data_IF_394477161046
#
_entry.id   IF_394477161046
#
_cell.length_a   1.000
_cell.length_b   1.000
_cell.length_c   1.000
_cell.angle_alpha   90.00
_cell.angle_beta   90.00
_cell.angle_gamma   90.00
#
_symmetry.space_group_name_H-M   'P 1'
#
loop_
_entity.id
_entity.type
_entity.pdbx_description
1 polymer ?
#
# COMPACT_ATOMS: atom_id res chain seq x y z
N UNK A 1 -3.65 45.80 21.41
CA UNK A 1 -3.54 45.30 20.38
C UNK A 1 -3.92 43.70 19.83
N UNK A 2 -5.02 43.62 19.55
CA UNK A 2 -5.20 41.84 19.60
C UNK A 2 -4.40 40.99 18.50
N UNK A 3 -3.17 40.48 19.00
CA UNK A 3 -2.67 40.05 17.87
C UNK A 3 -3.29 38.61 17.02
N UNK A 4 -4.22 38.95 16.09
CA UNK A 4 -4.09 37.93 14.96
C UNK A 4 -3.65 36.97 14.93
N UNK A 5 -3.87 35.75 15.17
CA UNK A 5 -2.85 34.46 14.94
C UNK A 5 -3.81 33.81 13.63
N UNK A 6 -2.98 34.24 12.10
CA UNK A 6 -3.70 33.41 11.14
C UNK A 6 -2.76 32.26 11.03
N UNK A 7 -3.77 30.93 10.89
CA UNK A 7 -3.09 29.56 10.30
C UNK A 7 -3.21 29.29 8.99
N UNK A 8 -1.92 28.64 8.34
CA UNK A 8 -1.51 28.63 7.00
C UNK A 8 -1.43 27.03 6.99
N UNK A 9 -1.78 26.42 5.78
CA UNK A 9 -1.63 25.26 5.73
C UNK A 9 0.11 24.80 5.35
N UNK A 10 0.47 23.87 6.42
CA UNK A 10 1.94 23.46 6.08
C UNK A 10 2.23 22.20 5.77
N UNK A 11 1.25 21.21 5.45
CA UNK A 11 1.05 20.10 4.49
C UNK A 11 -0.23 19.41 4.48
N UNK A 12 -0.55 18.38 3.27
CA UNK A 12 -1.73 17.61 2.76
C UNK A 12 -1.28 16.48 2.79
N UNK A 13 -1.76 15.44 3.26
CA UNK A 13 -1.64 13.97 2.90
C UNK A 13 -2.86 13.25 2.26
N UNK A 14 -3.09 13.42 0.91
CA UNK A 14 -4.05 12.25 0.59
C UNK A 14 -3.88 10.75 1.06
N UNK A 15 -4.75 10.11 1.36
CA UNK A 15 -4.86 8.97 0.78
C UNK A 15 -6.26 8.39 -0.05
N UNK A 16 -5.71 7.90 -1.43
CA UNK A 16 -6.46 7.94 -2.49
C UNK A 16 -6.33 6.03 -2.74
N UNK A 17 -7.85 5.79 -3.03
CA UNK A 17 -7.86 4.57 -3.62
C UNK A 17 -8.93 4.36 -4.71
N UNK A 18 -8.18 3.51 -5.91
CA UNK A 18 -8.64 3.39 -7.21
C UNK A 18 -9.69 2.39 -7.28
N UNK A 19 -10.65 1.75 -5.85
CA UNK A 19 -11.33 0.81 -5.83
C UNK A 19 -12.80 2.26 -6.17
N UNK A 20 -12.58 3.44 -5.61
CA UNK A 20 -13.25 4.33 -5.66
C UNK A 20 -13.61 5.28 -7.17
N UNK A 21 -12.37 5.67 -7.18
CA UNK A 21 -11.84 6.54 -8.63
C UNK A 21 -12.34 6.02 -9.75
N UNK A 22 -11.20 4.70 -9.83
CA UNK A 22 -11.44 3.93 -10.94
C UNK A 22 -12.51 3.94 -11.64
N UNK A 23 -13.13 3.79 -13.38
CA UNK A 23 -13.85 3.71 -13.96
C UNK A 23 -14.19 2.48 -14.97
N UNK A 24 -15.06 2.01 -15.41
CA UNK A 24 -14.67 1.00 -16.83
C UNK A 24 -13.86 1.66 -17.76
N UNK A 25 -12.73 1.25 -18.47
CA UNK A 25 -11.89 1.25 -18.97
C UNK A 25 -10.83 2.63 -19.15
N UNK A 26 -10.33 3.26 -17.56
CA UNK A 26 -9.96 4.30 -17.49
C UNK A 26 -9.43 4.46 -15.76
N UNK A 27 -8.26 4.19 -15.78
CA UNK A 27 -7.97 4.24 -14.73
C UNK A 27 -7.69 5.64 -13.78
N UNK A 28 -8.02 6.15 -12.80
CA UNK A 28 -7.49 7.78 -12.38
C UNK A 28 -6.37 8.13 -12.39
N UNK A 29 -5.13 7.27 -12.39
CA UNK A 29 -4.18 7.91 -12.51
C UNK A 29 -3.13 8.10 -14.06
N UNK A 30 -4.17 7.79 -14.74
CA UNK A 30 -4.18 7.82 -16.07
C UNK A 30 -4.75 9.24 -16.69
N UNK A 31 -5.44 9.70 -16.27
CA UNK A 31 -6.33 10.68 -16.63
C UNK A 31 -5.94 12.28 -16.32
N UNK A 32 -5.87 13.13 -16.79
CA UNK A 32 -5.34 14.50 -16.90
C UNK A 32 -5.17 15.32 -14.98
N UNK A 33 -4.44 16.14 -14.71
CA UNK A 33 -4.74 16.19 -13.37
C UNK A 33 -5.86 17.37 -13.12
N UNK A 34 -6.48 17.89 -14.42
CA UNK A 34 -8.35 18.37 -14.02
C UNK A 34 -9.14 17.58 -14.31
N UNK A 35 -8.89 16.25 -14.92
CA UNK A 35 -9.84 15.35 -15.03
C UNK A 35 -9.72 14.38 -13.59
N UNK A 36 -8.97 14.50 -12.74
CA UNK A 36 -8.62 13.60 -11.81
C UNK A 36 -9.07 14.28 -10.67
N UNK A 37 -8.62 15.73 -10.56
CA UNK A 37 -9.59 16.73 -9.45
C UNK A 37 -10.92 17.22 -9.71
N UNK A 38 -11.75 16.96 -11.50
CA UNK A 38 -12.86 16.77 -11.57
C UNK A 38 -13.78 15.44 -10.59
N UNK A 39 -13.06 14.58 -10.67
CA UNK A 39 -13.63 13.29 -10.88
C UNK A 39 -13.43 12.98 -9.35
N UNK A 40 -12.31 13.95 -8.64
CA UNK A 40 -12.25 13.43 -7.22
C UNK A 40 -13.41 14.65 -6.17
N UNK A 41 -13.53 15.90 -6.80
CA UNK A 41 -14.64 16.64 -6.53
C UNK A 41 -16.38 15.85 -6.79
N UNK A 42 -16.18 15.50 -7.82
CA UNK A 42 -17.80 14.48 -8.08
C UNK A 42 -17.61 13.51 -7.37
N UNK A 43 -17.08 13.19 -6.82
CA UNK A 43 -17.05 11.96 -5.50
C UNK A 43 -17.28 12.04 -4.59
N UNK A 44 -16.79 12.75 -4.24
CA UNK A 44 -16.93 13.63 -2.78
C UNK A 44 -18.52 14.40 -2.79
N UNK A 45 -18.44 15.26 -3.96
CA UNK A 45 -19.82 15.95 -3.48
C UNK A 45 -20.97 14.74 -3.58
N UNK A 46 -21.15 13.72 -4.42
CA UNK A 46 -21.88 12.85 -4.56
C UNK A 46 -22.20 11.84 -3.29
N UNK A 47 -20.80 12.07 -1.88
CA UNK A 47 -20.65 11.18 -0.56
C UNK A 47 -20.01 9.55 -1.19
N UNK A 48 -19.62 9.18 -2.57
CA UNK A 48 -19.46 8.21 -3.58
C UNK A 48 -17.82 7.71 -2.83
N UNK A 49 -17.20 8.70 -2.73
CA UNK A 49 -15.44 8.61 -1.82
C UNK A 49 -15.35 8.78 -0.56
N UNK A 50 -15.75 7.27 0.09
CA UNK A 50 -15.90 7.73 1.69
C UNK A 50 -15.09 6.64 2.23
N UNK A 51 -13.41 7.02 1.91
CA UNK A 51 -11.78 6.14 2.36
C UNK A 51 -11.92 6.04 3.83
N UNK A 52 -12.05 7.29 4.41
CA UNK A 52 -11.82 8.15 5.90
C UNK A 52 -12.67 7.26 6.58
N UNK A 53 -14.15 6.81 6.35
CA UNK A 53 -14.76 5.56 6.71
C UNK A 53 -14.01 4.36 7.38
N UNK A 54 -13.01 4.08 6.73
CA UNK A 54 -12.38 2.83 6.94
C UNK A 54 -11.03 2.99 7.38
N UNK A 55 -10.75 3.81 7.51
CA UNK A 55 -9.29 4.55 8.38
C UNK A 55 -8.85 5.52 9.14
N UNK A 56 -8.76 5.41 9.82
CA UNK A 56 -8.17 6.48 10.97
C UNK A 56 -6.83 7.16 11.06
N UNK A 57 -6.45 8.09 11.19
CA UNK A 57 -4.64 8.90 10.84
C UNK A 57 -4.79 9.48 12.76
N UNK A 58 -4.09 8.96 13.02
CA UNK A 58 -3.60 10.05 14.37
C UNK A 58 -2.51 10.09 14.77
N UNK A 59 -2.22 11.03 15.19
CA UNK A 59 -0.88 11.54 15.99
C UNK A 59 -0.09 9.93 16.95
N UNK A 60 1.12 10.25 17.00
CA UNK A 60 1.68 9.58 18.47
C UNK A 60 1.75 10.34 19.53
N UNK A 61 1.59 9.97 20.68
CA UNK A 61 1.34 10.65 21.54
C UNK A 61 3.12 11.62 21.66
N UNK A 62 4.07 11.54 21.56
CA UNK A 62 5.26 12.12 21.07
C UNK A 62 5.01 13.20 20.06
N UNK A 63 4.27 13.17 18.68
CA UNK A 63 3.78 13.79 17.72
C UNK A 63 2.71 14.84 18.52
N UNK A 64 1.82 14.52 19.02
CA UNK A 64 0.74 15.31 19.87
C UNK A 64 1.72 16.57 20.87
N UNK A 65 2.54 16.28 21.40
CA UNK A 65 3.80 17.06 22.24
C UNK A 65 3.97 17.86 21.34
N UNK A 66 4.72 17.82 20.30
CA UNK A 66 5.36 18.63 18.93
C UNK A 66 4.75 19.24 18.48
N UNK A 67 3.42 18.91 18.00
CA UNK A 67 1.90 19.76 17.40
C UNK A 67 1.91 20.59 18.45
N UNK A 68 1.46 20.65 19.81
CA UNK A 68 1.08 21.80 20.43
C UNK A 68 2.46 23.26 20.89
N UNK A 69 3.63 22.36 21.08
CA UNK A 69 4.68 23.26 21.30
C UNK A 69 5.05 24.53 19.60
N UNK A 70 4.61 23.75 18.93
CA UNK A 70 4.89 24.16 17.42
C UNK A 70 3.66 25.05 16.91
N UNK A 71 2.77 24.95 17.52
CA UNK A 71 1.66 25.40 17.19
C UNK A 71 1.30 24.95 15.60
N UNK A 72 0.60 23.53 15.19
CA UNK A 72 0.52 23.02 13.99
C UNK A 72 -0.94 22.49 15.13
N UNK A 73 -2.31 22.70 14.17
CA UNK A 73 -3.31 21.71 14.04
C UNK A 73 -3.23 20.82 12.92
N UNK A 74 -3.57 19.30 13.30
CA UNK A 74 -3.76 18.75 12.73
C UNK A 74 -5.59 18.31 12.46
N UNK A 75 -5.76 17.99 11.44
CA UNK A 75 -7.13 17.81 11.16
C UNK A 75 -7.30 16.39 10.36
N UNK A 76 -8.11 15.78 10.56
CA UNK A 76 -8.33 14.67 9.14
C UNK A 76 -9.51 15.14 8.11
N UNK A 77 -9.87 14.79 7.16
CA UNK A 77 -10.02 15.43 6.18
C UNK A 77 -11.38 13.98 5.53
N UNK A 78 -11.50 13.89 4.29
CA UNK A 78 -12.26 12.96 3.93
C UNK A 78 -11.87 12.26 2.69
N UNK A 79 -10.26 12.67 2.71
CA UNK A 79 -9.58 12.44 1.57
C UNK A 79 -7.77 11.75 2.66
N UNK A 80 -8.03 12.57 4.24
CA UNK A 80 -6.80 12.18 4.59
C UNK A 80 -6.68 13.20 5.87
N UNK A 81 -5.24 13.39 5.77
CA UNK A 81 -5.04 14.54 6.53
C UNK A 81 -4.55 16.19 6.12
N UNK A 82 -4.84 16.89 6.98
CA UNK A 82 -4.07 18.48 6.82
C UNK A 82 -3.46 18.79 8.18
N UNK A 83 -2.25 19.62 8.03
CA UNK A 83 -1.47 20.51 9.22
C UNK A 83 -1.76 21.69 8.45
N UNK A 84 -1.79 22.63 9.55
CA UNK A 84 -2.32 23.68 9.71
C UNK A 84 -1.42 24.56 10.72
N UNK A 85 0.01 25.23 10.49
CA UNK A 85 0.56 25.82 10.95
C UNK A 85 0.22 27.65 11.68
N UNK A 86 0.24 27.61 13.04
CA UNK A 86 0.30 29.59 13.42
C UNK A 86 0.99 30.12 12.65
N UNK A 87 0.85 31.30 11.92
CA UNK A 87 1.73 32.02 10.83
C UNK A 87 1.12 33.72 10.86
N UNK A 88 2.72 34.11 10.38
CA UNK A 88 2.88 35.36 10.88
C UNK A 88 3.17 36.39 9.21
N UNK A 89 2.46 37.31 8.66
CA UNK A 89 3.51 38.03 7.78
C UNK A 89 4.92 38.73 7.98
N UNK A 90 5.78 37.76 7.23
CA UNK A 90 7.21 38.69 7.21
C UNK A 90 7.49 39.11 6.39
N UNK A 91 8.95 39.63 6.58
CA UNK A 91 9.67 40.94 5.85
C UNK A 91 9.35 40.21 4.34
N UNK A 92 8.67 41.64 3.40
CA UNK A 92 8.93 41.49 1.60
C UNK A 92 7.75 39.75 1.60
N UNK A 93 6.82 39.71 2.05
CA UNK A 93 5.09 38.96 2.11
C UNK A 93 5.45 37.19 2.36
N UNK A 94 6.38 37.06 2.81
CA UNK A 94 7.17 35.42 3.30
C UNK A 94 6.19 35.10 4.36
N UNK A 95 5.97 34.33 4.55
CA UNK A 95 4.94 33.68 5.84
C UNK A 95 6.07 32.85 6.57
N UNK A 96 6.31 33.44 7.72
CA UNK A 96 6.82 32.62 9.05
C UNK A 96 6.10 31.97 9.94
N UNK A 97 6.24 30.90 10.40
CA UNK A 97 5.73 30.39 11.30
C UNK A 97 5.93 31.09 13.16
N UNK A 98 5.06 31.05 13.90
CA UNK A 98 4.69 31.76 15.07
C UNK A 98 5.95 31.33 16.04
N UNK A 99 6.17 29.83 15.73
CA UNK A 99 7.51 29.15 16.46
C UNK A 99 8.43 28.42 15.29
N UNK A 100 9.91 28.68 15.32
CA UNK A 100 10.81 28.35 14.39
C UNK A 100 10.46 26.86 14.59
N UNK A 101 10.09 25.88 12.90
CA UNK A 101 10.50 25.19 12.96
C UNK A 101 12.07 24.61 12.83
N UNK A 102 11.99 23.32 13.51
CA UNK A 102 13.65 22.92 13.30
C UNK A 102 13.18 21.68 11.44
N UNK A 103 14.27 22.13 10.92
CA UNK A 103 14.29 21.21 9.79
C UNK A 103 14.25 19.63 9.81
N UNK A 104 15.20 19.25 10.97
CA UNK A 104 14.88 17.82 11.28
C UNK A 104 13.82 17.38 12.39
N UNK A 105 12.54 18.03 12.24
CA UNK A 105 11.30 17.60 13.25
C UNK A 105 10.51 16.85 12.49
N UNK A 106 10.31 15.85 13.07
CA UNK A 106 9.47 14.63 12.64
C UNK A 106 7.91 14.61 13.38
N UNK A 107 7.38 14.33 12.43
CA UNK A 107 6.20 14.30 12.95
C UNK A 107 4.99 12.55 12.46
N UNK A 108 4.67 12.05 12.94
CA UNK A 108 4.66 10.83 13.07
C UNK A 108 3.44 10.52 13.62
N UNK A 109 2.52 9.93 12.56
CA UNK A 109 0.67 9.48 12.85
C UNK A 109 1.08 8.38 12.59
N UNK A 110 0.12 7.61 13.04
CA UNK A 110 -0.40 5.94 13.19
C UNK A 110 -1.61 5.93 11.81
N UNK A 111 -1.68 5.11 10.81
CA UNK A 111 -3.35 4.71 10.15
C UNK A 111 -3.31 3.35 10.48
N UNK A 112 -4.63 3.14 11.31
CA UNK A 112 -4.99 2.13 11.56
C UNK A 112 -6.63 2.09 10.78
N UNK A 113 -6.83 0.27 10.24
CA UNK A 113 -7.74 -0.17 9.51
C UNK A 113 -8.94 -0.19 9.97
N UNK A 114 -10.19 0.41 10.23
CA UNK A 114 -11.44 -0.13 11.21
C UNK A 114 -12.05 -1.15 10.18
N UNK A 115 -11.89 -1.61 9.06
CA UNK A 115 -13.11 -2.38 8.61
C UNK A 115 -11.75 -3.27 7.74
N UNK A 116 -12.61 -4.50 7.90
CA UNK A 116 -11.28 -5.71 7.48
C UNK A 116 -11.74 -5.59 5.20
N UNK A 117 -12.58 -4.62 5.29
CA UNK A 117 -13.08 -4.94 3.80
C UNK A 117 -11.91 -4.03 2.71
N UNK A 118 -11.44 -3.48 3.41
CA UNK A 118 -10.43 -2.09 2.97
C UNK A 118 -9.20 -3.41 2.23
N UNK A 119 -8.71 -4.02 3.22
CA UNK A 119 -7.56 -4.85 2.62
C UNK A 119 -7.86 -6.41 1.95
N UNK A 120 -9.44 -6.23 1.58
CA UNK A 120 -9.62 -7.29 0.95
C UNK A 120 -9.57 -6.79 -0.91
N UNK A 121 -10.02 -5.57 -0.92
CA UNK A 121 -10.14 -4.69 -1.44
C UNK A 121 -9.07 -4.01 -2.28
N UNK A 122 -8.07 -3.53 -1.35
CA UNK A 122 -6.96 -3.24 -1.73
C UNK A 122 -5.68 -4.13 -2.13
N UNK A 123 -5.17 -3.53 -3.05
CA UNK A 123 -3.61 -5.09 -3.68
C UNK A 123 -2.69 -4.90 -3.03
N UNK A 124 -2.58 -5.63 -1.11
CA UNK A 124 -2.09 -5.75 -0.04
C UNK A 124 -1.77 -7.16 -0.05
N UNK A 125 -0.27 -7.62 -0.03
CA UNK A 125 -0.09 -8.86 0.06
C UNK A 125 -0.85 -9.23 1.77
N UNK A 126 -1.07 -10.52 1.12
CA UNK A 126 -1.96 -11.18 2.54
C UNK A 126 -1.48 -12.14 3.08
N UNK A 127 0.25 -12.73 2.85
CA UNK A 127 0.93 -13.44 3.58
C UNK A 127 2.08 -12.84 3.70
N UNK A 128 2.63 -11.96 3.85
CA UNK A 128 3.89 -11.49 4.69
C UNK A 128 4.76 -12.74 5.06
N UNK A 129 6.24 -12.56 5.00
CA UNK A 129 7.31 -13.47 5.73
C UNK A 129 7.56 -12.85 7.00
N UNK A 130 6.43 -11.81 7.52
CA UNK A 130 7.66 -10.90 8.93
C UNK A 130 5.99 -9.75 8.57
N UNK A 131 5.69 -9.79 10.67
CA UNK A 131 4.72 -8.98 10.53
C UNK A 131 5.22 -7.84 10.66
N UNK A 132 5.37 -6.91 9.39
CA UNK A 132 5.96 -5.34 9.78
C UNK A 132 4.66 -4.62 9.38
N UNK A 133 4.86 -3.71 9.16
CA UNK A 133 4.04 -2.07 9.12
C UNK A 133 4.00 -1.45 8.37
N UNK A 134 3.45 -0.89 7.05
CA UNK A 134 3.82 0.26 6.11
C UNK A 134 4.58 1.48 7.00
N UNK A 135 5.69 2.34 6.25
CA UNK A 135 6.48 3.08 6.75
C UNK A 135 6.54 3.67 5.47
N UNK A 136 5.95 5.17 5.76
CA UNK A 136 4.89 6.30 4.48
C UNK A 136 6.12 7.01 5.06
N UNK A 137 7.13 8.13 4.08
CA UNK A 137 7.65 9.37 4.80
C UNK A 137 8.31 9.87 3.38
N UNK A 138 8.32 11.40 3.35
CA UNK A 138 8.76 12.42 2.50
C UNK A 138 10.51 12.75 2.71
N UNK A 139 11.35 11.33 3.14
CA UNK A 139 12.34 11.93 3.52
C UNK A 139 12.91 10.56 2.45
N UNK A 140 14.40 10.53 2.85
CA UNK A 140 15.33 9.28 1.84
C UNK A 140 15.60 8.18 2.95
N UNK A 141 14.76 7.92 3.70
CA UNK A 141 14.78 6.69 4.78
C UNK A 141 14.07 5.63 3.79
N UNK A 142 13.69 6.07 2.86
CA UNK A 142 13.04 5.00 1.83
C UNK A 142 13.07 5.40 0.37
N UNK A 143 13.68 4.55 -0.53
CA UNK A 143 14.21 5.25 -1.71
C UNK A 143 13.08 5.42 -2.77
N UNK A 144 13.46 6.08 -4.38
CA UNK A 144 12.92 6.01 -5.59
C UNK A 144 11.50 6.72 -5.50
N UNK A 145 10.94 7.37 -4.47
CA UNK A 145 10.02 8.27 -4.79
C UNK A 145 9.92 9.21 -5.78
N UNK A 146 8.27 9.58 -5.95
CA UNK A 146 8.14 10.48 -7.17
C UNK A 146 6.85 11.20 -6.56
N UNK A 147 7.33 12.68 -6.32
CA UNK A 147 6.19 13.94 -5.69
C UNK A 147 4.91 13.86 -6.85
N UNK A 148 3.77 13.80 -6.46
CA UNK A 148 3.22 13.63 -5.31
C UNK A 148 3.31 12.54 -4.26
N UNK A 149 3.46 11.01 -4.46
CA UNK A 149 3.49 9.59 -3.83
C UNK A 149 4.57 9.83 -2.65
N UNK A 150 4.23 9.52 -1.58
CA UNK A 150 4.87 9.16 -0.57
C UNK A 150 5.32 7.51 -0.94
N UNK A 151 5.41 6.82 -1.82
CA UNK A 151 5.40 5.13 -1.70
C UNK A 151 6.88 5.33 -2.29
N UNK A 152 7.43 4.13 -2.06
CA UNK A 152 8.68 3.60 -2.34
C UNK A 152 8.53 3.50 -3.98
N UNK A 153 10.25 3.13 -4.70
CA UNK A 153 9.35 2.55 -5.93
C UNK A 153 9.18 1.08 -6.35
N UNK A 154 8.94 1.03 -6.90
CA UNK A 154 9.18 -0.96 -7.34
C UNK A 154 10.24 -1.07 -7.68
N UNK A 155 10.67 -2.60 -6.86
CA UNK A 155 12.34 -3.11 -7.60
C UNK A 155 11.81 -3.73 -8.44
N UNK A 156 13.09 -4.47 -8.82
CA UNK A 156 13.50 -5.44 -10.13
C UNK A 156 12.77 -7.25 -8.80
N UNK A 157 12.46 -7.83 -9.88
CA UNK A 157 12.12 -9.45 -9.54
C UNK A 157 13.64 -9.77 -8.72
N UNK A 158 13.37 -10.46 -7.96
CA UNK A 158 13.97 -11.30 -7.64
C UNK A 158 13.61 -12.54 -7.81
N UNK A 159 14.50 -13.30 -8.78
CA UNK A 159 14.37 -14.85 -8.71
C UNK A 159 14.55 -15.41 -7.09
N UNK A 160 13.06 -16.35 -7.29
CA UNK A 160 12.90 -17.35 -5.85
C UNK A 160 12.43 -17.12 -5.11
N UNK A 161 12.28 -15.78 -5.04
CA UNK A 161 10.95 -15.13 -4.17
C UNK A 161 9.82 -15.22 -4.73
N UNK A 162 8.97 -15.58 -3.93
CA UNK A 162 7.32 -15.53 -4.14
C UNK A 162 6.89 -14.27 -4.03
N UNK A 163 6.51 -14.58 -5.18
CA UNK A 163 4.80 -13.04 -5.49
C UNK A 163 3.85 -13.36 -5.31
N UNK A 164 3.13 -13.04 -4.99
CA UNK A 164 1.38 -13.36 -4.58
C UNK A 164 0.99 -12.53 -5.84
N UNK A 165 -0.16 -13.44 -6.20
CA UNK A 165 -1.19 -12.30 -7.42
C UNK A 165 -1.09 -11.13 -6.43
N UNK A 166 -1.02 -10.19 -7.33
CA UNK A 166 -1.31 -8.33 -7.68
C UNK A 166 -0.06 -7.38 -7.24
N UNK A 167 1.14 -8.24 -6.80
CA UNK A 167 2.29 -7.88 -6.69
C UNK A 167 2.78 -7.32 -7.62
N UNK A 168 3.49 -5.82 -7.51
CA UNK A 168 3.91 -5.52 -8.65
C UNK A 168 5.58 -5.21 -8.52
N UNK A 169 6.27 -5.61 -10.03
CA UNK A 169 7.78 -5.51 -10.03
C UNK A 169 8.48 -4.91 -11.32
N UNK A 170 9.70 -4.99 -11.17
CA UNK A 170 10.09 -4.65 -12.77
C UNK A 170 10.55 -5.82 -13.48
N UNK A 171 10.03 -6.66 -13.90
CA UNK A 171 10.01 -7.46 -15.00
C UNK A 171 10.15 -7.21 -16.42
N UNK A 172 11.98 -7.84 -16.53
CA UNK A 172 12.25 -7.24 -18.39
C UNK A 172 12.49 -5.86 -18.84
N UNK A 173 12.57 -5.21 -17.65
CA UNK A 173 12.76 -3.50 -17.44
C UNK A 173 11.33 -3.06 -17.74
N UNK A 174 10.42 -3.53 -17.29
CA UNK A 174 8.95 -2.99 -17.34
C UNK A 174 8.63 -3.28 -15.93
N UNK A 175 7.31 -2.03 -15.52
CA UNK A 175 6.77 -2.65 -14.27
C UNK A 175 5.67 -3.00 -14.31
N UNK A 176 5.40 -4.72 -14.10
CA UNK A 176 4.79 -5.47 -14.22
C UNK A 176 4.26 -6.37 -12.87
N UNK A 177 2.89 -6.57 -13.08
CA UNK A 177 2.05 -6.84 -11.83
C UNK A 177 1.81 -8.29 -12.41
N UNK A 178 1.81 -8.84 -10.89
CA UNK A 178 1.40 -10.66 -11.11
C UNK A 178 0.16 -10.96 -11.13
N UNK A 179 -0.34 -11.63 -11.80
CA UNK A 179 -1.33 -12.34 -12.44
C UNK A 179 -1.70 -13.45 -11.74
N UNK A 180 -0.88 -14.51 -11.45
CA UNK A 180 -1.36 -15.67 -10.51
C UNK A 180 0.33 -15.62 -9.23
N UNK A 181 -0.04 -16.39 -8.48
CA UNK A 181 1.41 -16.40 -7.86
C UNK A 181 2.17 -16.86 -8.52
N UNK A 182 3.50 -16.20 -7.93
CA UNK A 182 5.13 -16.64 -9.29
C UNK A 182 6.01 -16.27 -8.49
N UNK A 183 7.33 -16.98 -8.88
CA UNK A 183 8.66 -16.64 -8.42
C UNK A 183 9.78 -16.92 -9.12
N UNK A 184 9.59 -16.27 -10.70
CA UNK A 184 10.19 -16.46 -11.41
C UNK A 184 10.00 -15.22 -12.66
N UNK A 185 10.90 -14.53 -13.38
CA UNK A 185 10.70 -13.66 -14.52
C UNK A 185 9.73 -14.25 -15.94
N UNK A 186 9.87 -15.72 -15.65
CA UNK A 186 9.55 -16.22 -16.73
C UNK A 186 7.75 -16.15 -17.25
N UNK A 187 7.12 -16.26 -16.71
CA UNK A 187 5.80 -16.60 -16.76
C UNK A 187 4.72 -15.78 -15.25
N UNK A 188 3.43 -15.74 -15.69
CA UNK A 188 2.78 -15.41 -14.41
C UNK A 188 3.45 -13.44 -14.51
N UNK A 189 3.23 -12.41 -15.35
CA UNK A 189 3.14 -11.52 -15.37
C UNK A 189 2.61 -10.58 -16.42
N UNK A 190 1.84 -9.66 -15.91
CA UNK A 190 1.49 -8.92 -17.06
C UNK A 190 1.85 -7.23 -17.61
N UNK A 191 1.99 -6.07 -17.78
CA UNK A 191 2.69 -5.08 -17.86
C UNK A 191 1.65 -4.04 -17.44
N UNK A 192 1.95 -3.19 -16.65
CA UNK A 192 1.20 -1.86 -16.03
C UNK A 192 2.05 -0.70 -15.82
N UNK A 193 1.40 0.36 -15.92
CA UNK A 193 1.62 1.52 -15.86
C UNK A 193 2.26 1.88 -14.02
N UNK A 194 3.59 2.49 -14.23
CA UNK A 194 3.82 3.22 -12.70
C UNK A 194 3.26 4.32 -11.78
N UNK A 195 2.12 3.54 -11.31
CA UNK A 195 1.22 5.19 -10.06
C UNK A 195 1.57 5.20 -9.50
N UNK A 196 3.08 5.07 -8.79
CA UNK A 196 3.55 4.71 -7.91
C UNK A 196 2.88 4.29 -6.55
N UNK A 197 1.95 3.51 -6.94
CA UNK A 197 0.59 2.44 -5.79
C UNK A 197 1.76 1.91 -4.55
N UNK A 198 1.12 2.15 -3.34
CA UNK A 198 1.33 1.27 -2.35
C UNK A 198 1.68 0.32 -2.41
N UNK A 199 3.29 -0.13 -2.00
CA UNK A 199 3.97 -1.95 -2.28
C UNK A 199 4.49 -2.24 -1.51
N UNK A 200 4.95 -3.94 -1.69
CA UNK A 200 5.70 -4.39 -0.35
C UNK A 200 6.57 -3.77 0.33
N UNK A 201 7.60 -2.80 -1.02
CA UNK A 201 8.53 -2.14 -0.77
C UNK A 201 8.52 -1.29 0.50
N UNK A 202 7.34 -0.74 0.66
CA UNK A 202 6.91 0.00 1.65
C UNK A 202 6.82 -0.84 2.89
N UNK A 203 6.64 -1.94 3.19
CA UNK A 203 6.15 -2.55 4.06
C UNK A 203 7.36 -2.76 4.93
N UNK A 204 8.33 -1.96 5.82
CA UNK A 204 9.56 -2.14 6.42
C UNK A 204 9.44 -2.23 7.89
N UNK A 205 8.68 -1.59 8.60
CA UNK A 205 8.86 -1.49 10.22
C UNK A 205 8.90 -2.59 11.12
N UNK A 206 9.29 -3.14 11.70
CA UNK A 206 9.54 -4.25 12.39
C UNK A 206 9.86 -4.08 13.95
N UNK A 207 9.12 -4.87 14.96
CA UNK A 207 9.61 -4.54 16.39
C UNK A 207 11.29 -4.71 16.49
N UNK A 208 11.96 -5.55 17.45
CA UNK A 208 13.03 -5.49 17.60
C UNK A 208 13.05 -7.26 17.16
N UNK A 209 11.50 -7.63 18.24
CA UNK A 209 11.75 -9.34 18.04
C UNK A 209 10.69 -9.39 17.42
N UNK A 210 10.83 -10.47 16.98
CA UNK A 210 9.58 -10.73 15.45
C UNK A 210 9.89 -12.04 14.33
N UNK A 211 8.66 -13.06 14.23
CA UNK A 211 8.81 -14.43 13.41
C UNK A 211 9.19 -14.13 11.90
N UNK A 212 9.64 -14.86 11.61
CA UNK A 212 10.42 -14.82 10.17
C UNK A 212 9.25 -16.61 9.62
N UNK A 213 8.13 -16.61 8.50
CA UNK A 213 8.37 -17.73 8.14
C UNK A 213 8.61 -17.67 6.63
N UNK A 214 9.41 -18.86 6.81
CA UNK A 214 9.75 -19.43 5.29
C UNK A 214 8.83 -19.84 3.99
N UNK A 215 9.44 -18.80 2.46
CA UNK A 215 7.93 -18.94 1.56
C UNK A 215 8.49 -19.93 0.87
N UNK A 216 9.45 -20.59 0.65
CA UNK A 216 9.53 -22.10 0.66
C UNK A 216 9.55 -23.39 1.55
N UNK A 217 9.37 -24.34 1.39
CA UNK A 217 9.58 -25.43 1.69
C UNK A 217 10.81 -26.38 2.16
N UNK A 218 11.38 -27.23 2.85
CA UNK A 218 12.61 -27.72 2.80
C UNK A 218 13.73 -27.17 3.11
N UNK A 219 13.69 -26.05 3.51
CA UNK A 219 14.97 -24.71 3.97
C UNK A 219 15.59 -25.16 5.46
N UNK A 220 16.27 -26.38 5.75
CA UNK A 220 16.73 -26.89 7.26
C UNK A 220 17.50 -26.29 7.66
N UNK A 221 18.59 -25.36 7.31
CA UNK A 221 19.45 -24.15 7.64
C UNK A 221 18.98 -23.21 7.30
N UNK A 222 18.99 -21.93 7.78
CA UNK A 222 19.05 -20.54 7.79
C UNK A 222 20.32 -19.92 8.71
N UNK A 223 20.60 -18.44 8.33
CA UNK A 223 21.61 -17.80 9.02
C UNK A 223 20.91 -16.40 8.63
N UNK A 224 20.63 -15.14 9.62
CA UNK A 224 19.93 -14.06 9.33
C UNK A 224 21.17 -13.27 10.01
N UNK A 225 21.39 -12.03 8.92
CA UNK A 225 22.76 -11.48 9.39
C UNK A 225 21.92 -10.40 9.06
N UNK A 226 22.12 -9.25 9.90
CA UNK A 226 21.87 -8.06 9.94
C UNK A 226 22.56 -7.06 9.51
N UNK A 227 22.64 -6.01 8.60
CA UNK A 227 23.55 -5.39 7.81
C UNK A 227 23.11 -3.82 8.03
N UNK A 228 24.11 -3.08 8.59
CA UNK A 228 24.15 -1.21 8.27
C UNK A 228 25.15 -0.99 7.09
N UNK A 229 24.36 -0.73 6.22
CA UNK A 229 25.65 -0.41 4.89
C UNK A 229 26.21 -1.75 4.43
N UNK A 230 27.58 -1.67 4.76
CA UNK A 230 28.43 -2.99 4.72
C UNK A 230 28.21 -3.50 5.90
N UNK A 231 28.47 -2.93 7.38
CA UNK A 231 28.81 -3.29 8.70
C UNK A 231 27.91 -4.55 9.25
N UNK A 232 28.52 -5.85 9.19
CA UNK A 232 27.75 -6.40 9.94
C UNK A 232 27.27 -6.19 11.20
N UNK A 233 26.19 -6.48 11.99
CA UNK A 233 25.62 -5.94 13.02
C UNK A 233 25.22 -7.28 14.02
N UNK A 234 24.52 -8.22 13.50
CA UNK A 234 24.35 -9.26 14.41
C UNK A 234 23.91 -10.69 13.53
N UNK A 235 24.30 -11.50 13.61
CA UNK A 235 24.21 -13.24 13.10
C UNK A 235 23.23 -13.35 13.87
N UNK A 236 22.17 -14.17 13.27
CA UNK A 236 21.44 -15.58 13.91
C UNK A 236 21.10 -16.51 13.15
N UNK A 237 21.68 -17.98 13.71
CA UNK A 237 21.76 -19.52 12.68
C UNK A 237 21.02 -20.07 13.18
N UNK A 238 19.83 -20.80 12.98
CA UNK A 238 18.53 -21.82 12.60
C UNK A 238 18.94 -23.17 11.73
N UNK A 239 18.80 -24.04 12.41
CA UNK A 239 19.01 -25.35 12.14
C UNK A 239 17.85 -26.24 12.68
N UNK A 240 16.91 -27.07 11.91
CA UNK A 240 16.07 -28.08 11.77
C UNK A 240 16.05 -29.11 11.11
N UNK A 241 15.86 -29.92 11.56
CA UNK A 241 15.90 -31.76 10.93
C UNK A 241 14.84 -31.67 10.36
N UNK A 242 14.20 -32.01 9.44
CA UNK A 242 13.12 -31.70 8.55
C UNK A 242 12.16 -30.51 8.13
N UNK A 243 13.08 -29.28 8.26
CA UNK A 243 13.13 -28.12 7.81
C UNK A 243 12.49 -27.13 8.57
N UNK A 244 12.68 -25.97 8.64
CA UNK A 244 12.13 -24.63 9.33
C UNK A 244 11.48 -24.32 8.59
N UNK A 245 10.03 -23.88 9.49
CA UNK A 245 9.14 -23.12 9.00
C UNK A 245 8.62 -21.98 9.21
N UNK A 246 9.25 -21.50 10.68
CA UNK A 246 9.43 -20.29 10.89
C UNK A 246 10.50 -20.25 12.04
N UNK A 247 11.13 -18.91 11.74
CA UNK A 247 12.68 -18.54 12.48
C UNK A 247 11.74 -17.31 13.91
N UNK A 248 11.87 -17.75 15.34
CA UNK A 248 12.25 -16.32 15.78
C UNK A 248 13.33 -14.87 15.87
N UNK A 249 13.11 -13.96 15.27
CA UNK A 249 14.38 -13.31 15.36
C UNK A 249 14.72 -12.37 16.48
N UNK A 250 15.73 -12.76 17.05
CA UNK A 250 15.51 -11.21 18.16
C UNK A 250 16.68 -10.37 18.14
N UNK A 251 16.75 -9.38 17.63
CA UNK A 251 17.35 -8.35 17.54
C UNK A 251 16.97 -7.19 18.34
N UNK A 252 16.87 -7.84 19.47
CA UNK A 252 17.01 -6.85 21.40
C UNK A 252 18.33 -6.19 21.37
N UNK A 253 18.67 -4.71 21.61
CA UNK A 253 19.75 -4.69 22.12
C UNK A 253 20.33 -3.73 20.72
N UNK A 254 19.78 -3.99 19.44
CA UNK A 254 20.11 -3.24 18.17
C UNK A 254 19.50 -2.01 18.65
N UNK A 255 20.18 -0.75 18.06
CA UNK A 255 19.87 0.77 18.17
C UNK A 255 18.59 1.00 17.32
N UNK A 256 17.28 2.03 17.04
CA UNK A 256 16.33 1.97 16.14
C UNK A 256 17.13 2.51 14.96
N UNK A 257 16.83 2.25 13.49
CA UNK A 257 17.51 2.65 12.01
C UNK A 257 17.19 1.44 10.93
N UNK A 258 17.31 1.76 10.08
CA UNK A 258 17.11 1.04 9.09
C UNK A 258 18.63 0.31 8.25
N UNK A 259 18.55 -0.69 8.42
CA UNK A 259 19.13 -1.59 8.02
C UNK A 259 18.26 -2.94 7.18
N UNK A 260 19.88 -3.87 6.46
CA UNK A 260 19.41 -4.83 5.06
C UNK A 260 19.71 -6.20 5.84
N UNK A 261 18.24 -6.86 6.18
CA UNK A 261 18.09 -7.98 6.59
C UNK A 261 18.64 -9.29 5.89
N UNK A 262 20.00 -9.64 5.23
CA UNK A 262 20.04 -10.90 4.12
C UNK A 262 19.89 -12.48 5.27
N UNK A 263 19.53 -12.94 4.38
CA UNK A 263 19.14 -14.56 4.89
C UNK A 263 19.74 -15.52 3.76
N UNK A 264 20.71 -16.29 4.36
CA UNK A 264 21.30 -17.58 3.51
C UNK A 264 21.16 -18.59 4.32
N UNK A 265 20.07 -19.49 3.49
CA UNK A 265 19.68 -21.28 3.83
C UNK A 265 19.84 -22.52 2.84
N UNK A 266 19.71 -23.19 3.02
CA UNK A 266 20.06 -24.39 2.45
C UNK A 266 19.17 -24.21 1.08
N UNK A 267 19.30 -25.30 0.37
CA UNK A 267 18.57 -25.24 -1.32
C UNK A 267 18.37 -23.87 -1.90
N UNK A 268 19.92 -23.27 -2.03
CA UNK A 268 20.00 -22.03 -2.32
C UNK A 268 19.06 -20.80 -1.85
N UNK A 269 18.28 -21.04 -0.93
CA UNK A 269 17.42 -19.72 -0.51
C UNK A 269 18.52 -18.17 0.42
N UNK A 270 18.06 -17.55 -0.65
CA UNK A 270 18.50 -15.96 -0.40
C UNK A 270 17.92 -15.18 -0.69
N UNK A 271 17.78 -14.49 0.45
CA UNK A 271 16.71 -13.43 0.55
C UNK A 271 17.23 -11.63 1.39
N UNK A 272 16.98 -10.83 0.90
CA UNK A 272 17.28 -9.59 0.93
C UNK A 272 16.15 -8.45 1.43
N UNK A 273 15.68 -8.35 2.38
CA UNK A 273 14.57 -7.24 3.20
C UNK A 273 15.53 -5.59 3.47
N UNK A 274 15.26 -4.47 3.28
CA UNK A 274 15.10 -3.65 3.67
C UNK A 274 13.90 -3.68 4.88
N UNK A 275 14.59 -2.98 5.63
CA UNK A 275 13.76 -3.41 6.84
C UNK A 275 14.08 -2.23 8.04
N UNK A 276 13.28 -1.37 8.57
CA UNK A 276 13.10 -0.02 9.86
C UNK A 276 12.65 -1.21 11.01
N UNK A 277 14.14 -1.21 11.64
CA UNK A 277 13.96 -2.05 13.20
C UNK A 277 13.79 -0.69 14.46
N UNK A 278 12.36 -0.77 15.11
CA UNK A 278 11.79 0.20 15.88
C UNK A 278 11.43 -0.16 17.33
N UNK A 279 12.18 0.46 18.40
CA UNK A 279 11.11 -0.68 19.58
C UNK A 279 9.81 -0.02 19.95
N UNK A 280 9.68 1.54 19.32
CA UNK A 280 8.44 1.86 20.23
C UNK A 280 7.77 2.60 19.20
N UNK A 281 8.16 2.83 17.77
CA UNK A 281 7.20 3.22 16.66
C UNK A 281 6.30 2.10 15.92
N UNK A 282 6.79 0.99 16.08
CA UNK A 282 5.71 -0.18 15.69
C UNK A 282 4.60 -0.52 16.51
N UNK A 283 3.64 -0.47 15.91
CA UNK A 283 2.55 -1.09 16.85
C UNK A 283 2.04 -2.15 16.05
N UNK A 284 1.64 -3.42 17.07
CA UNK A 284 0.78 -4.11 15.77
C UNK A 284 -1.05 -4.17 15.40
N UNK A 285 -1.39 -3.24 16.10
CA UNK A 285 -2.49 -2.59 15.43
C UNK A 285 -2.58 -1.40 14.56
N UNK A 286 -1.01 -1.05 14.49
CA UNK A 286 -1.24 -0.31 13.20
C UNK A 286 -1.45 -0.72 11.56
N UNK A 287 -1.80 -0.28 10.29
CA UNK A 287 -1.73 -0.70 9.44
C UNK A 287 -0.19 -0.21 8.76
N UNK A 288 0.07 1.35 8.77
CA UNK A 288 1.12 1.77 8.39
C UNK A 288 1.56 3.12 9.45
N UNK A 289 2.93 3.43 9.60
CA UNK A 289 2.86 4.83 9.92
C UNK A 289 3.78 5.80 8.95
N UNK A 290 2.88 7.57 9.13
CA UNK A 290 3.30 8.24 8.19
C UNK A 290 4.39 9.25 8.84
N UNK A 291 5.52 9.30 8.46
CA UNK A 291 6.28 10.32 9.27
C UNK A 291 6.60 11.37 8.48
N UNK A 292 6.39 12.52 9.05
CA UNK A 292 6.49 14.04 7.75
C UNK A 292 8.20 14.82 8.55
N UNK A 293 9.11 15.03 7.59
CA UNK A 293 10.41 15.58 8.19
C UNK A 293 10.17 16.94 7.52
N UNK A 294 10.23 17.64 7.77
CA UNK A 294 10.04 19.09 7.90
C UNK A 294 10.71 19.70 6.88
N UNK A 295 11.95 19.62 6.53
CA UNK A 295 13.20 19.76 5.65
C UNK A 295 13.62 18.68 5.26
N UNK A 296 13.32 17.42 4.12
CA UNK A 296 14.11 16.31 3.50
C UNK A 296 14.82 17.12 2.66
N UNK A 297 16.21 16.15 2.33
CA UNK A 297 17.31 16.46 1.04
C UNK A 297 16.30 16.71 -0.17
N UNK A 298 15.53 16.22 -0.54
CA UNK A 298 14.18 16.28 -1.41
C UNK A 298 13.30 17.63 -1.48
N UNK A 299 13.80 18.95 -2.16
CA UNK A 299 12.80 19.74 -2.13
C UNK A 299 11.49 20.31 -2.58
N UNK A 300 11.14 18.99 -3.96
CA UNK A 300 10.17 18.87 -3.89
C UNK A 300 8.63 18.31 -2.51
N UNK A 301 9.86 17.57 -1.59
CA UNK A 301 9.08 16.94 -0.26
C UNK A 301 8.97 17.96 0.75
N UNK A 302 9.75 19.32 0.73
CA UNK A 302 9.76 19.80 1.97
C UNK A 302 8.87 20.59 2.34
N UNK A 303 8.45 20.52 3.74
CA UNK A 303 7.20 21.60 4.28
C UNK A 303 7.67 22.91 4.53
N UNK A 304 8.83 23.22 4.81
CA UNK A 304 9.24 24.43 4.99
C UNK A 304 10.51 24.59 3.85
N UNK A 305 10.93 25.87 3.31
CA UNK A 305 11.94 26.19 2.50
C UNK A 305 13.47 25.88 3.57
N UNK A 306 14.21 26.51 2.85
CA UNK A 306 15.98 26.34 3.29
C UNK A 306 16.32 27.61 4.48
N UNK A 307 15.06 28.69 4.56
CA UNK A 307 14.92 29.40 5.49
C UNK A 307 14.03 29.54 7.26
N UNK A 308 13.25 27.97 6.53
CA UNK A 308 12.25 27.57 7.59
C UNK A 308 11.04 28.35 7.65
N UNK A 309 11.13 29.14 6.45
CA UNK A 309 9.37 29.74 5.95
C UNK A 309 8.71 28.87 5.48
N UNK A 310 7.26 28.82 5.44
CA UNK A 310 5.97 28.24 4.82
C UNK A 310 6.52 28.20 2.92
N UNK A 311 6.25 26.90 2.36
CA UNK A 311 6.30 26.65 1.29
C UNK A 311 5.53 27.66 0.78
N UNK A 312 5.67 28.14 -1.08
CA UNK A 312 4.61 29.25 -1.26
C UNK A 312 4.95 28.84 -3.00
N UNK A 313 3.67 29.03 -3.35
CA UNK A 313 2.16 29.72 -3.04
C UNK A 313 1.90 28.86 -2.59
N UNK A 314 1.56 27.16 -2.13
CA UNK A 314 0.91 26.56 -1.61
C UNK A 314 1.82 25.11 -0.80
N UNK A 315 1.38 25.09 -0.10
CA UNK A 315 1.48 24.21 0.70
C UNK A 315 1.94 22.44 -0.02
N UNK A 316 2.91 21.48 0.22
CA UNK A 316 2.81 20.32 -0.58
C UNK A 316 1.55 19.73 -0.48
N UNK A 317 0.98 18.93 -0.83
CA UNK A 317 0.22 17.92 -1.36
C UNK A 317 0.87 16.40 -1.79
N UNK A 318 1.20 15.67 -0.30
CA UNK A 318 1.30 14.00 -0.64
C UNK A 318 0.38 13.14 -1.13
N UNK A 319 0.56 11.96 -1.48
CA UNK A 319 -0.31 10.89 -1.78
C UNK A 319 -0.10 9.85 -1.39
N UNK A 320 -0.88 8.86 -0.52
CA UNK A 320 -0.52 8.03 -0.49
C UNK A 320 -1.58 6.70 -0.94
N UNK A 321 -1.20 6.33 -2.01
CA UNK A 321 -1.85 5.24 -3.45
C UNK A 321 -2.62 3.99 -3.35
N UNK A 322 -3.63 3.68 -3.09
CA UNK A 322 -4.59 2.47 -2.86
C UNK A 322 -4.71 1.78 -4.40
N UNK A 323 -3.81 0.74 -4.69
CA UNK A 323 -4.24 0.13 -5.72
C UNK A 323 -5.94 -0.65 -5.58
N UNK A 324 -6.64 -1.20 -6.13
CA UNK A 324 -7.65 -2.15 -6.21
C UNK A 324 -6.54 -3.42 -6.69
N UNK A 325 -7.00 -4.14 -5.49
CA UNK A 325 -6.81 -5.73 -5.73
C UNK A 325 -7.49 -6.22 -7.43
N UNK A 326 -6.91 -7.00 -7.96
CA UNK A 326 -7.40 -7.47 -9.50
C UNK A 326 -7.80 -9.38 -8.57
N UNK A 327 -9.03 -9.49 -9.25
CA UNK A 327 -9.32 -10.83 -8.52
C UNK A 327 -10.06 -11.66 -10.27
N UNK A 328 -10.24 -13.20 -9.94
CA UNK A 328 -10.96 -13.67 -10.97
C UNK A 328 -12.28 -13.57 -10.27
N UNK A 329 -13.30 -13.74 -11.18
CA UNK A 329 -14.61 -12.88 -10.41
C UNK A 329 -15.36 -14.14 -10.78
N UNK A 330 -15.51 -14.77 -9.62
CA UNK A 330 -16.20 -16.65 -9.90
C UNK A 330 -17.72 -16.13 -9.87
N UNK A 331 -19.11 -16.92 -10.31
CA UNK A 331 -20.26 -16.91 -10.19
C UNK A 331 -20.36 -18.19 -9.95
N UNK A 332 -21.36 -18.28 -8.94
CA UNK A 332 -21.81 -19.43 -8.50
C UNK A 332 -23.65 -19.55 -8.91
N UNK A 333 -24.11 -20.60 -10.04
CA UNK A 333 -25.47 -20.56 -10.81
C UNK A 333 -26.24 -21.23 -9.90
N UNK A 334 -27.42 -20.73 -9.92
CA UNK A 334 -28.25 -21.31 -9.17
C UNK A 334 -29.14 -23.13 -9.61
N UNK A 335 -29.21 -23.66 -8.46
CA UNK A 335 -30.21 -25.37 -8.69
C UNK A 335 -31.20 -25.27 -10.04
N UNK A 336 -30.17 -25.77 -11.38
CA UNK A 336 -31.39 -25.39 -12.70
C UNK A 336 -30.52 -25.22 -13.76
N UNK A 337 -30.07 -23.93 -13.40
CA UNK A 337 -29.37 -22.90 -14.61
C UNK A 337 -27.95 -23.87 -15.09
N UNK A 338 -28.01 -24.51 -16.14
CA UNK A 338 -27.06 -25.10 -17.03
C UNK A 338 -26.19 -24.16 -17.84
N UNK A 339 -24.67 -23.89 -17.65
CA UNK A 339 -24.38 -22.93 -18.94
C UNK A 339 -24.80 -23.43 -20.48
N UNK A 340 -25.63 -22.47 -20.84
CA UNK A 340 -26.23 -22.49 -22.23
C UNK A 340 -24.79 -23.03 -22.90
N UNK A 341 -25.43 -24.22 -24.03
CA UNK A 341 -24.41 -24.33 -25.03
C UNK A 341 -23.86 -22.99 -26.31
N UNK A 342 -24.79 -22.20 -26.12
CA UNK A 342 -24.44 -20.71 -26.67
C UNK A 342 -23.52 -19.84 -26.17
N UNK A 343 -22.58 -19.57 -27.39
CA UNK A 343 -20.93 -19.33 -27.61
C UNK A 343 -20.69 -17.61 -27.17
N UNK A 344 -20.67 -17.52 -26.30
CA UNK A 344 -19.93 -16.06 -25.95
C UNK A 344 -19.49 -15.58 -24.37
N UNK A 345 -18.09 -17.14 -24.74
CA UNK A 345 -17.01 -17.50 -23.62
C UNK A 345 -15.84 -16.04 -23.71
N UNK A 346 -16.38 -14.51 -24.12
CA UNK A 346 -14.60 -14.42 -24.46
C UNK A 346 -14.40 -13.67 -22.80
N UNK A 347 -15.22 -13.44 -22.01
CA UNK A 347 -14.46 -12.91 -20.50
C UNK A 347 -14.78 -13.72 -19.42
N UNK A 348 -15.31 -15.08 -19.74
CA UNK A 348 -15.44 -16.04 -18.74
C UNK A 348 -15.19 -17.37 -19.34
N UNK A 349 -14.89 -18.73 -18.22
CA UNK A 349 -15.16 -20.12 -18.53
C UNK A 349 -15.31 -20.54 -17.71
N UNK A 350 -15.92 -22.23 -18.04
CA UNK A 350 -16.47 -23.07 -17.10
C UNK A 350 -15.55 -23.25 -15.99
N UNK A 351 -16.04 -23.70 -14.81
CA UNK A 351 -14.86 -23.60 -13.58
C UNK A 351 -14.30 -24.95 -14.03
N UNK A 352 -13.30 -25.36 -13.38
CA UNK A 352 -12.31 -26.45 -14.15
C UNK A 352 -12.84 -27.92 -13.66
N UNK A 353 -12.70 -28.66 -14.37
CA UNK A 353 -13.24 -30.26 -14.16
C UNK A 353 -13.47 -30.83 -12.50
N UNK A 354 -15.46 -30.92 -12.43
CA UNK A 354 -15.35 -31.51 -11.06
C UNK A 354 -16.21 -30.33 -10.09
N UNK A 355 -16.00 -28.69 -10.85
CA UNK A 355 -16.86 -27.91 -10.45
C UNK A 355 -18.80 -27.61 -11.03
N UNK A 356 -19.65 -27.96 -10.49
CA UNK A 356 -20.59 -28.48 -12.16
C UNK A 356 -21.24 -26.56 -11.04
N UNK A 357 -21.79 -25.78 -12.02
CA UNK A 357 -22.65 -24.85 -12.04
C UNK A 357 -21.93 -23.60 -11.25
N UNK A 358 -20.71 -23.51 -11.94
CA UNK A 358 -19.76 -22.54 -11.76
C UNK A 358 -19.16 -21.75 -12.69
N UNK A 359 -18.75 -20.32 -13.34
CA UNK A 359 -18.27 -19.48 -14.15
C UNK A 359 -17.68 -18.58 -13.74
N UNK A 360 -16.10 -18.68 -14.43
CA UNK A 360 -14.64 -17.85 -13.58
C UNK A 360 -15.04 -16.83 -14.71
N UNK A 361 -14.26 -15.93 -14.51
CA UNK A 361 -13.55 -15.19 -15.65
C UNK A 361 -12.29 -15.28 -16.02
N UNK A 362 -11.69 -15.17 -17.03
CA UNK A 362 -10.72 -15.48 -18.44
C UNK A 362 -9.68 -14.70 -17.81
N UNK A 363 -9.72 -14.01 -16.77
CA UNK A 363 -8.55 -12.50 -16.82
C UNK A 363 -9.12 -12.19 -15.20
N UNK A 364 -7.91 -11.85 -14.51
CA UNK A 364 -8.16 -10.94 -13.27
C UNK A 364 -8.86 -9.50 -13.62
N UNK A 365 -10.00 -9.32 -13.31
CA UNK A 365 -10.52 -8.09 -13.49
C UNK A 365 -10.16 -7.07 -11.80
N UNK A 366 -9.28 -5.64 -11.92
CA UNK A 366 -9.78 -4.49 -10.37
C UNK A 366 -11.08 -4.57 -9.93
N UNK A 367 -10.74 -4.86 -8.79
CA UNK A 367 -12.10 -4.33 -7.86
C UNK A 367 -12.39 -2.76 -7.58
N UNK A 368 -13.94 -2.60 -8.01
CA UNK A 368 -14.09 -1.03 -8.22
C UNK A 368 -15.09 -0.94 -8.11
N UNK A 369 -15.66 -0.11 -7.05
CA UNK A 369 -17.12 0.14 -6.80
C UNK A 369 -18.10 1.14 -8.46
N UNK A 370 -17.30 1.67 -9.12
CA UNK A 370 -18.38 1.63 -10.48
C UNK A 370 -18.19 0.48 -10.70
N UNK A 371 -19.58 0.08 -11.70
CA UNK A 371 -19.88 -0.49 -13.18
C UNK A 371 -18.61 -1.14 -14.07
N UNK A 372 -18.67 -2.12 -14.10
CA UNK A 372 -17.73 -3.05 -15.16
C UNK A 372 -18.20 -3.99 -15.21
N UNK A 373 -18.33 -3.98 -17.15
CA UNK A 373 -19.33 -5.01 -17.95
C UNK A 373 -18.40 -6.17 -18.01
N UNK A 374 -19.22 -7.23 -17.57
CA UNK A 374 -18.55 -8.86 -17.83
C UNK A 374 -20.09 -9.67 -18.12
N UNK A 375 -19.96 -10.25 -18.96
CA UNK A 375 -21.15 -10.76 -19.78
C UNK A 375 -20.94 -12.46 -19.87
N UNK A 376 -21.91 -13.11 -19.47
CA UNK A 376 -22.76 -14.14 -20.52
C UNK A 376 -23.44 -14.09 -21.05
N UNK A 377 -22.88 -14.83 -22.29
CA UNK A 377 -23.98 -14.34 -23.54
C UNK A 377 -24.28 -12.77 -23.81
N UNK A 378 -25.87 -12.89 -24.20
CA UNK A 378 -26.70 -11.59 -23.72
C UNK A 378 -26.49 -10.67 -22.17
N UNK A 379 -26.34 -11.40 -21.11
CA UNK A 379 -26.36 -11.03 -19.85
C UNK A 379 -25.00 -10.49 -19.20
N UNK A 380 -25.24 -9.50 -18.86
CA UNK A 380 -24.49 -8.84 -17.69
C UNK A 380 -24.76 -9.52 -16.41
N UNK A 381 -23.27 -9.89 -16.06
CA UNK A 381 -22.74 -10.02 -14.44
C UNK A 381 -22.65 -9.07 -13.61
N UNK A 382 -23.19 -9.00 -12.53
CA UNK A 382 -22.63 -8.16 -11.38
C UNK A 382 -21.40 -8.05 -11.10
N UNK A 383 -20.62 -7.33 -10.76
CA UNK A 383 -19.21 -6.92 -10.04
C UNK A 383 -19.50 -7.19 -8.52
N UNK A 384 -18.26 -7.80 -7.97
CA UNK A 384 -18.30 -8.22 -6.63
C UNK A 384 -17.53 -7.10 -5.89
N UNK A 385 -18.38 -7.26 -4.64
CA UNK A 385 -17.96 -6.05 -3.29
C UNK A 385 -16.23 -6.16 -3.17
N UNK A 386 -15.85 -7.51 -3.16
CA UNK A 386 -14.52 -7.55 -2.37
C UNK A 386 -14.62 -8.34 -1.14
N UNK A 387 -15.88 -8.63 -0.19
CA UNK A 387 -16.34 -8.96 0.71
C UNK A 387 -15.74 -10.91 1.12
N UNK A 388 -16.05 -11.64 -0.38
CA UNK A 388 -16.10 -12.69 -0.28
C UNK A 388 -14.73 -12.76 -1.23
N UNK A 389 -13.50 -13.03 -0.79
CA UNK A 389 -12.60 -13.71 -1.17
C UNK A 389 -12.27 -14.87 -0.89
N UNK A 390 -12.08 -15.83 -1.75
CA UNK A 390 -11.34 -17.05 -1.82
C UNK A 390 -10.21 -17.12 -2.38
N UNK A 391 -9.54 -18.53 -2.17
CA UNK A 391 -8.35 -19.24 -2.98
C UNK A 391 -8.64 -20.36 -3.56
N UNK A 392 -8.50 -20.37 -4.95
CA UNK A 392 -8.49 -21.85 -5.77
C UNK A 392 -6.99 -21.47 -6.57
N UNK A 393 -6.32 -22.82 -5.80
CA UNK A 393 -4.99 -22.87 -5.93
C UNK A 393 -3.91 -21.25 -6.05
N UNK A 394 -3.70 -21.62 -6.45
CA UNK A 394 -2.61 -20.00 -6.92
C UNK A 394 -3.28 -18.94 -7.21
N UNK A 395 -4.96 -18.80 -7.56
CA UNK A 395 -5.65 -17.56 -7.96
C UNK A 395 -6.07 -17.39 -6.42
N UNK A 396 -6.27 -15.86 -6.63
CA UNK A 396 -7.32 -15.38 -5.57
C UNK A 396 -8.63 -14.72 -6.77
N UNK A 397 -9.80 -15.60 -5.91
CA UNK A 397 -10.66 -15.39 -6.97
C UNK A 397 -12.04 -14.45 -6.04
N UNK A 398 -12.82 -13.64 -6.18
CA UNK A 398 -14.37 -12.77 -5.50
C UNK A 398 -15.32 -13.55 -6.19
N UNK A 399 -15.99 -13.92 -5.03
CA UNK A 399 -17.17 -14.74 -4.92
C UNK A 399 -18.75 -14.02 -5.22
N UNK A 400 -19.64 -14.57 -5.97
CA UNK A 400 -20.54 -13.66 -6.24
C UNK A 400 -21.49 -14.78 -6.37
N UNK A 401 -22.48 -14.87 -5.97
CA UNK A 401 -23.77 -16.07 -5.59
C UNK A 401 -24.87 -15.14 -6.97
N UNK A 402 -25.05 -15.70 -7.78
CA UNK A 402 -26.08 -15.48 -8.85
C UNK A 402 -27.55 -15.19 -8.01
N UNK A 403 -28.65 -14.77 -8.09
CA UNK A 403 -29.96 -14.94 -8.17
C UNK A 403 -30.17 -15.80 -9.28
N UNK A 404 -31.61 -16.42 -9.04
CA UNK A 404 -31.94 -17.33 -10.14
C UNK A 404 -32.51 -16.43 -11.74
N UNK A 405 -31.86 -16.83 -12.57
CA UNK A 405 -31.66 -16.18 -13.52
C UNK A 405 -32.11 -17.35 -14.64
N UNK A 406 -32.72 -16.65 -15.62
CA UNK A 406 -32.99 -17.64 -17.05
C UNK A 406 -31.74 -17.10 -18.21
N UNK A 407 -30.74 -18.46 -17.50
CA UNK A 407 -29.47 -18.33 -18.70
C UNK A 407 -29.82 -18.74 -20.04
#
# INVERSE_FOLDING_TARGET
>A
MAFQITYRRLAVVNMLHSFYLDKEGSNYYSLSQEDQEFRLADLLMDNRYNLMDDVSITPTPATEKKLKGQRIVYRQTSTGIVLGVASTPGPGGALTTAVPLDGQLRLQFLIRLKNAALVSRSNLRINPVFPSVYYFTNDDTTSGKSFPSLSTAVEAITDGRTYEMGETAIVNGNVSQAIARTDSAATGWINTDDFHYINEYDRILLPLKFPYTFDQQGVEQATFTLLRGADEIKTLPFQQVGGLRDALLDFTGTPDGIYTLKIAGSNNYTRSYTIYLHATLYQRDAWGVLDLVMQPADTAFQLIDADGLLTLPAAPVFELRFASRATYWKYYLQKGDTPGADSNWDEISPAPPGIRKVIISKQPYPLMQSYRKVSYAAVNLPNPDGELISRQGDLICSEILLPKMKL
#
